data_IF_271786944418
#
_entry.id   IF_271786944418
#
_cell.length_a   1.000
_cell.length_b   1.000
_cell.length_c   1.000
_cell.angle_alpha   90.00
_cell.angle_beta   90.00
_cell.angle_gamma   90.00
#
_symmetry.space_group_name_H-M   'P 1'
#
loop_
_entity.id
_entity.type
_entity.pdbx_description
1 polymer ?
#
# COMPACT_ATOMS: atom_id res chain seq x y z
N UNK A 1 -11.35 11.43 27.27
CA UNK A 1 -11.67 11.37 25.31
C UNK A 1 -10.59 10.31 24.83
N UNK A 2 -10.82 9.13 25.90
CA UNK A 2 -9.70 8.34 25.19
C UNK A 2 -9.85 7.10 24.28
N UNK A 3 -10.16 7.44 22.80
CA UNK A 3 -11.45 6.80 21.79
C UNK A 3 -10.80 6.71 20.11
N UNK A 4 -11.00 6.01 19.88
CA UNK A 4 -11.02 5.89 18.49
C UNK A 4 -9.17 6.55 17.89
N UNK A 5 -8.23 6.28 17.92
CA UNK A 5 -7.16 6.41 17.63
C UNK A 5 -7.01 4.73 17.28
N UNK A 6 -6.16 4.42 15.97
CA UNK A 6 -6.24 3.28 14.99
C UNK A 6 -4.89 3.16 15.69
N UNK A 7 -4.68 1.36 16.18
CA UNK A 7 -3.38 1.29 16.57
C UNK A 7 -2.40 1.69 15.71
N UNK A 8 -1.23 1.92 16.27
CA UNK A 8 0.29 2.77 15.20
C UNK A 8 0.63 1.31 14.24
N UNK A 9 0.35 0.18 14.54
CA UNK A 9 0.76 -0.79 13.47
C UNK A 9 -0.17 -1.10 12.42
N UNK A 10 -1.17 -0.90 12.43
CA UNK A 10 -2.25 -0.65 11.69
C UNK A 10 -2.47 0.46 10.93
N UNK A 11 -2.39 1.60 11.44
CA UNK A 11 -1.95 2.80 10.65
C UNK A 11 -0.85 2.71 9.52
N UNK A 12 0.43 2.77 10.46
CA UNK A 12 1.65 2.22 9.08
C UNK A 12 1.61 1.04 7.92
N UNK A 13 0.88 0.38 8.38
CA UNK A 13 0.62 -1.12 6.90
C UNK A 13 -0.43 -0.05 5.74
N UNK A 14 -1.55 0.29 6.59
CA UNK A 14 -2.65 1.21 5.77
C UNK A 14 -2.19 1.69 5.47
N UNK A 15 -1.12 3.04 5.85
CA UNK A 15 -0.33 3.84 4.58
C UNK A 15 0.57 3.39 3.79
N UNK A 16 1.12 2.24 4.35
CA UNK A 16 1.89 1.76 3.13
C UNK A 16 1.23 0.99 2.18
N UNK A 17 0.47 0.63 2.17
CA UNK A 17 -0.62 -0.40 1.77
C UNK A 17 -1.88 1.14 0.46
N UNK A 18 -1.57 1.98 1.02
CA UNK A 18 -2.85 3.68 0.39
C UNK A 18 -1.29 4.01 -0.65
N UNK A 19 -0.38 4.35 0.37
CA UNK A 19 1.27 5.01 -0.74
C UNK A 19 1.40 4.18 -1.83
N UNK A 20 1.34 2.79 -2.01
CA UNK A 20 2.00 1.30 -3.18
C UNK A 20 0.24 1.91 -3.93
N UNK A 21 -0.66 2.10 -3.81
CA UNK A 21 -1.52 2.21 -4.75
C UNK A 21 -1.48 3.49 -5.20
N UNK A 22 -1.40 4.97 -4.68
CA UNK A 22 -1.78 6.10 -5.04
C UNK A 22 -0.25 5.94 -5.98
N UNK A 23 0.75 5.42 -5.60
CA UNK A 23 1.93 5.67 -6.26
C UNK A 23 1.68 4.66 -7.70
N UNK A 24 1.29 3.59 -7.68
CA UNK A 24 2.06 2.09 -8.70
C UNK A 24 0.47 1.45 -8.93
N UNK A 25 -0.33 2.16 -8.18
CA UNK A 25 -1.59 1.39 -8.67
C UNK A 25 -1.74 -0.14 -8.02
N UNK A 26 -1.40 -0.82 -7.35
CA UNK A 26 -0.71 -1.69 -7.04
C UNK A 26 -2.09 -1.53 -5.29
N UNK A 27 -3.61 -2.95 -5.47
CA UNK A 27 -4.35 -2.97 -4.40
C UNK A 27 -4.08 -4.02 -4.23
N UNK A 28 -3.63 -3.97 -3.00
CA UNK A 28 -2.65 -5.51 -2.00
C UNK A 28 -4.07 -6.00 -0.78
N UNK A 29 -4.97 -7.18 -1.31
CA UNK A 29 -6.17 -7.29 -0.77
C UNK A 29 -6.47 -8.99 0.34
N UNK A 30 -6.45 -9.30 1.29
CA UNK A 30 -6.14 -10.05 1.89
C UNK A 30 -6.89 -11.22 1.37
N UNK A 31 -5.88 -12.40 1.31
CA UNK A 31 -6.32 -13.71 0.86
C UNK A 31 -7.44 -14.20 1.42
N UNK A 32 -8.56 -14.45 0.96
CA UNK A 32 -9.77 -14.99 1.17
C UNK A 32 -9.97 -16.49 1.05
N UNK A 33 -8.64 -17.36 0.34
CA UNK A 33 -7.99 -19.03 0.61
C UNK A 33 -6.89 -19.19 1.62
N UNK A 34 -7.12 -20.23 1.11
CA UNK A 34 -5.76 -20.97 2.26
C UNK A 34 -4.87 -20.03 2.87
N UNK A 35 -4.26 -19.98 3.50
CA UNK A 35 -2.89 -18.82 3.97
C UNK A 35 -1.28 -19.58 3.30
N UNK A 36 -1.53 -18.66 2.65
CA UNK A 36 0.00 -19.55 1.45
C UNK A 36 1.52 -18.50 1.81
N UNK A 37 0.99 -17.43 2.78
CA UNK A 37 1.80 -16.23 3.29
C UNK A 37 2.22 -15.10 1.96
N UNK A 38 1.44 -15.26 0.68
CA UNK A 38 1.09 -14.60 -0.48
C UNK A 38 0.15 -13.64 -0.34
N UNK A 39 0.40 -12.29 -0.77
CA UNK A 39 -0.42 -11.14 -0.90
C UNK A 39 -1.07 -11.54 -2.09
N UNK A 40 -2.46 -11.19 -2.37
CA UNK A 40 -3.15 -11.06 -3.55
C UNK A 40 -3.23 -9.72 -4.00
N UNK A 41 -3.06 -9.51 -5.43
CA UNK A 41 -3.80 -8.15 -6.24
C UNK A 41 -4.71 -8.39 -6.81
N UNK A 42 -5.31 -7.53 -6.17
CA UNK A 42 -6.61 -7.21 -7.35
C UNK A 42 -6.20 -5.96 -8.44
N UNK A 43 -6.99 -6.58 -9.47
CA UNK A 43 -6.88 -5.63 -10.99
C UNK A 43 -7.67 -5.30 -11.79
N UNK A 44 -9.53 -5.73 -11.18
CA UNK A 44 -9.99 -5.95 -12.02
C UNK A 44 -10.78 -4.86 -11.69
N UNK A 45 -10.71 -3.91 -11.84
CA UNK A 45 -11.34 -2.34 -11.81
C UNK A 45 -10.78 -1.57 -12.63
N UNK A 46 -11.26 0.16 -12.50
CA UNK A 46 -10.65 1.04 -13.36
C UNK A 46 -9.49 1.81 -12.07
N UNK A 47 -8.59 0.99 -12.32
CA UNK A 47 -7.25 1.27 -11.33
C UNK A 47 -7.11 3.22 -11.36
N UNK A 48 -6.66 3.25 -12.86
CA UNK A 48 -6.66 4.94 -12.96
C UNK A 48 -7.55 5.90 -12.60
N UNK A 49 -8.50 5.41 -12.46
CA UNK A 49 -9.73 6.96 -11.71
C UNK A 49 -9.70 6.50 -10.74
N UNK A 50 -9.69 5.77 -9.90
CA UNK A 50 -9.23 5.67 -7.97
C UNK A 50 -8.04 6.28 -7.81
N UNK A 51 -7.07 6.06 -8.36
CA UNK A 51 -5.18 6.42 -8.16
C UNK A 51 -5.76 7.95 -8.21
N UNK A 52 -6.14 8.29 -9.43
CA UNK A 52 -5.96 10.17 -9.36
C UNK A 52 -7.35 10.08 -8.15
N UNK A 53 -8.39 9.46 -8.13
CA UNK A 53 -9.46 10.16 -6.69
C UNK A 53 -8.77 9.63 -5.45
N UNK A 54 -7.87 8.77 -5.29
CA UNK A 54 -7.83 8.67 -3.90
C UNK A 54 -6.54 9.61 -3.58
N UNK A 55 -5.16 9.96 -4.53
CA UNK A 55 -4.43 10.72 -4.34
C UNK A 55 -4.63 12.41 -4.08
N UNK A 56 -6.17 12.63 -5.44
CA UNK A 56 -6.80 14.01 -4.74
C UNK A 56 -7.37 14.18 -3.88
N UNK A 57 -7.88 12.95 -2.73
CA UNK A 57 -8.52 12.95 -1.98
C UNK A 57 -9.95 13.48 -1.95
N UNK A 58 -10.49 13.03 -3.41
CA UNK A 58 -11.54 13.28 -3.97
C UNK A 58 -12.37 11.88 -3.38
N UNK A 59 -11.73 10.35 -3.45
CA UNK A 59 -12.59 9.19 -2.58
C UNK A 59 -11.43 9.18 -1.07
N UNK A 60 -12.13 8.65 -0.05
CA UNK A 60 -11.23 8.04 0.96
C UNK A 60 -10.80 6.60 0.01
N UNK A 61 -9.34 6.01 0.69
CA UNK A 61 -9.37 4.45 0.44
C UNK A 61 -9.94 3.74 0.82
N UNK A 62 -10.19 3.71 1.74
CA UNK A 62 -10.99 2.64 2.65
C UNK A 62 -13.01 2.43 1.99
N UNK A 63 -13.16 3.52 0.87
CA UNK A 63 -13.87 3.26 -0.01
C UNK A 63 -13.88 2.85 -1.33
N UNK A 64 -12.50 2.42 -1.45
CA UNK A 64 -12.72 1.51 -2.57
C UNK A 64 -12.05 0.08 -2.06
N UNK A 65 -12.34 0.04 -0.82
CA UNK A 65 -11.68 -1.36 -0.64
C UNK A 65 -13.51 -1.99 -0.13
N UNK A 66 -14.19 -0.98 0.35
CA UNK A 66 -15.79 -1.59 -0.11
C UNK A 66 -16.79 -1.55 -0.93
N UNK A 67 -16.41 -0.91 -2.14
CA UNK A 67 -16.93 -0.55 -3.66
C UNK A 67 -16.99 -2.13 -3.98
N UNK A 68 -15.03 -2.50 -4.16
CA UNK A 68 -14.77 -3.96 -4.40
C UNK A 68 -15.25 -4.89 -3.33
N UNK A 69 -15.84 -4.94 -1.91
CA UNK A 69 -15.93 -5.88 -1.52
C UNK A 69 -14.71 -6.57 -0.62
N UNK A 70 -13.68 -5.74 -0.97
CA UNK A 70 -12.08 -6.55 -0.42
C UNK A 70 -11.99 -5.69 1.33
N UNK A 71 -10.82 -7.19 1.46
CA UNK A 71 -9.92 -6.01 2.87
C UNK A 71 -8.85 -6.19 2.32
N UNK A 72 -8.17 -4.77 3.58
CA UNK A 72 -6.83 -4.25 2.76
C UNK A 72 -5.67 -5.92 3.48
N UNK A 73 -4.45 -5.85 2.58
CA UNK A 73 -4.25 -7.21 3.25
C UNK A 73 -2.63 -6.79 4.66
N UNK A 74 -3.66 -6.33 5.50
CA UNK A 74 -2.31 -5.72 6.83
C UNK A 74 -1.63 -6.91 7.19
N UNK A 75 -1.82 -8.70 7.17
CA UNK A 75 -1.16 -9.29 7.84
C UNK A 75 -0.37 -10.26 6.92
N UNK A 76 -0.72 -9.80 5.52
CA UNK A 76 0.44 -10.25 4.54
C UNK A 76 1.98 -9.04 4.50
N UNK A 77 1.47 -8.11 4.88
CA UNK A 77 2.97 -7.15 4.93
C UNK A 77 3.96 -7.61 6.69
N UNK A 78 5.01 -8.35 5.76
CA UNK A 78 6.06 -8.91 6.39
C UNK A 78 6.66 -7.20 6.91
N UNK A 79 6.60 -7.13 8.38
CA UNK A 79 7.55 -5.77 8.86
C UNK A 79 9.26 -6.17 8.59
N UNK A 80 9.97 -5.17 7.83
CA UNK A 80 11.33 -5.59 7.33
C UNK A 80 12.22 -4.69 8.17
N UNK A 81 12.02 -3.24 8.48
CA UNK A 81 12.68 -2.53 8.70
C UNK A 81 12.33 -1.28 9.27
N UNK A 82 12.93 -0.74 10.02
CA UNK A 82 12.50 1.01 10.22
C UNK A 82 13.59 1.87 10.55
N UNK A 83 13.39 3.14 9.96
CA UNK A 83 14.72 4.19 9.86
C UNK A 83 13.91 5.67 10.49
N UNK A 84 15.05 5.65 11.11
CA UNK A 84 15.05 7.24 11.44
C UNK A 84 15.85 8.29 10.88
N UNK A 85 15.44 9.42 10.64
CA UNK A 85 16.03 10.31 9.53
C UNK A 85 16.93 10.73 10.76
N UNK A 86 18.14 11.23 10.99
CA UNK A 86 19.58 11.40 11.46
C UNK A 86 19.74 12.61 12.18
N UNK A 87 19.60 12.93 12.92
CA UNK A 87 19.35 14.18 14.01
C UNK A 87 20.07 15.86 13.71
N UNK A 88 20.87 15.29 12.59
CA UNK A 88 21.94 16.40 11.75
C UNK A 88 21.18 17.16 10.95
N UNK A 89 19.39 16.28 10.52
CA UNK A 89 18.79 16.97 9.24
C UNK A 89 17.68 17.79 10.03
N UNK A 90 17.47 18.91 10.46
CA UNK A 90 16.94 19.81 11.69
C UNK A 90 15.63 20.40 10.62
N UNK A 91 15.61 20.26 9.35
CA UNK A 91 14.38 20.82 8.71
C UNK A 91 13.24 19.41 8.37
N UNK A 92 13.37 18.32 8.17
CA UNK A 92 12.09 17.61 8.25
C UNK A 92 12.94 15.82 8.59
N UNK A 93 12.30 15.17 9.40
CA UNK A 93 12.60 14.30 10.18
C UNK A 93 11.56 13.11 9.55
N UNK A 94 11.49 11.94 9.23
CA UNK A 94 10.50 10.94 9.72
C UNK A 94 11.25 9.68 10.37
N UNK A 95 10.04 8.82 10.64
CA UNK A 95 10.33 7.35 11.18
C UNK A 95 9.86 6.57 9.75
N UNK A 96 10.21 6.27 9.09
CA UNK A 96 9.43 5.33 8.36
C UNK A 96 9.56 3.93 8.84
N UNK A 97 8.83 3.22 8.46
CA UNK A 97 8.19 1.74 8.61
C UNK A 97 8.30 1.06 6.99
N UNK A 98 9.22 0.31 7.30
CA UNK A 98 9.67 -0.79 5.48
C UNK A 98 8.29 -1.92 5.89
N UNK A 99 7.86 -2.81 4.57
CA UNK A 99 7.23 -3.68 4.72
C UNK A 99 7.35 -4.45 3.66
N UNK A 100 7.40 -5.75 3.57
CA UNK A 100 7.74 -6.35 2.38
C UNK A 100 6.27 -7.08 2.21
N UNK A 101 5.55 -6.90 0.78
CA UNK A 101 4.83 -7.68 0.34
C UNK A 101 5.11 -8.67 -0.37
N UNK A 102 5.03 -9.94 -0.25
CA UNK A 102 5.30 -11.42 -1.53
C UNK A 102 4.08 -11.61 -2.05
N UNK A 103 4.06 -11.95 -3.37
CA UNK A 103 2.82 -12.00 -4.23
C UNK A 103 3.42 -13.64 -5.32
N UNK A 104 2.46 -14.06 -5.55
CA UNK A 104 3.15 -15.27 -5.99
C UNK A 104 2.73 -15.09 -7.71
N UNK A 105 2.36 -14.37 -8.26
CA UNK A 105 1.76 -13.91 -9.45
C UNK A 105 1.79 -12.35 -9.70
N UNK A 106 2.59 -12.02 -11.23
CA UNK A 106 3.09 -10.65 -11.52
C UNK A 106 1.87 -9.71 -11.59
N UNK A 107 1.84 -8.86 -10.84
CA UNK A 107 0.88 -8.22 -11.19
C UNK A 107 1.45 -6.61 -12.07
N UNK A 108 0.16 -6.32 -12.98
CA UNK A 108 0.28 -5.23 -13.65
C UNK A 108 0.70 -3.79 -12.73
N UNK A 109 1.83 -2.98 -12.86
CA UNK A 109 2.26 -1.70 -12.20
C UNK A 109 1.67 -0.83 -13.23
N UNK A 110 0.74 0.30 -12.19
CA UNK A 110 0.78 1.67 -13.20
C UNK A 110 1.28 2.80 -12.61
N UNK A 111 2.95 3.21 -12.56
CA UNK A 111 2.97 4.11 -12.35
C UNK A 111 2.52 5.69 -12.14
N UNK A 112 2.40 6.47 -11.13
CA UNK A 112 1.75 7.60 -11.42
C UNK A 112 3.25 9.05 -11.58
N UNK A 113 2.76 9.60 -12.71
CA UNK A 113 3.33 10.51 -13.77
C UNK A 113 4.18 11.47 -12.75
N UNK A 114 3.94 11.92 -11.86
CA UNK A 114 4.64 12.83 -11.18
C UNK A 114 5.70 12.07 -10.12
N UNK A 115 5.26 11.79 -9.24
CA UNK A 115 5.45 11.26 -8.13
C UNK A 115 6.84 9.91 -8.55
N UNK A 116 6.82 9.31 -9.31
CA UNK A 116 7.39 8.01 -9.61
C UNK A 116 8.28 8.45 -10.64
N UNK A 117 9.45 7.87 -10.35
CA UNK A 117 10.57 8.35 -12.12
C UNK A 117 10.78 7.28 -12.60
N UNK A 118 11.01 6.04 -11.46
CA UNK A 118 11.60 4.62 -12.09
C UNK A 118 11.00 3.34 -11.01
N UNK A 119 10.69 2.37 -11.99
CA UNK A 119 10.07 1.32 -11.13
C UNK A 119 10.62 0.21 -11.93
N UNK A 120 10.37 -0.97 -11.89
CA UNK A 120 10.86 -2.23 -12.27
C UNK A 120 9.80 -3.28 -11.74
N UNK A 121 9.20 -4.32 -12.99
CA UNK A 121 8.61 -5.48 -13.02
C UNK A 121 9.48 -6.03 -13.50
N UNK A 122 9.76 -7.19 -13.18
CA UNK A 122 10.59 -8.84 -13.58
C UNK A 122 9.46 -9.91 -13.31
N UNK A 123 8.76 -10.34 -14.34
CA UNK A 123 9.17 -11.94 -14.37
C UNK A 123 9.84 -12.29 -14.25
N UNK A 124 10.07 -13.58 -13.22
CA UNK A 124 10.81 -14.45 -12.88
C UNK A 124 10.15 -15.56 -14.17
N UNK A 125 11.82 -15.50 -15.69
CA UNK A 125 11.66 -16.75 -16.28
C UNK A 125 11.33 -18.47 -16.10
#
# INVERSE_FOLDING_TARGET
>A
MEGDQLDRSISVRLCGLRECFEELGVLLVANKGPQTGFSVARTDFDVRTWQADVHDGRKAFGQLYEQLHETPDLWGLYEWSTWMTPTHFRRKRFETAFFLAALNEVCPVLPEDYEVQEYMVRAMP
#
